data_IF_040836290060
#
_entry.id   IF_040836290060
#
_cell.length_a   1.000
_cell.length_b   1.000
_cell.length_c   1.000
_cell.angle_alpha   90.00
_cell.angle_beta   90.00
_cell.angle_gamma   90.00
#
_symmetry.space_group_name_H-M   'P 1'
#
loop_
_entity.id
_entity.type
_entity.pdbx_description
1 polymer ?
#
# COMPACT_ATOMS: atom_id res chain seq x y z
N UNK A 1 -6.75 -4.00 11.42
CA UNK A 1 -7.18 -5.98 11.14
C UNK A 1 -5.61 -6.40 10.48
N UNK A 2 -5.19 -7.58 11.26
CA UNK A 2 -4.37 -8.02 10.33
C UNK A 2 -4.90 -9.63 9.58
N UNK A 3 -5.74 -9.38 9.04
CA UNK A 3 -6.73 -10.14 7.92
C UNK A 3 -5.16 -11.09 7.39
N UNK A 4 -4.57 -10.05 6.79
CA UNK A 4 -3.50 -10.88 5.58
C UNK A 4 -2.52 -11.57 6.80
N UNK A 5 -1.65 -10.80 7.71
CA UNK A 5 -1.39 -11.77 8.53
C UNK A 5 -1.63 -12.82 8.79
N UNK A 6 -3.16 -13.44 9.71
CA UNK A 6 -3.61 -14.69 9.77
C UNK A 6 -3.51 -15.38 8.58
N UNK A 7 -3.91 -15.16 7.57
CA UNK A 7 -4.24 -16.10 6.58
C UNK A 7 -2.49 -16.61 6.29
N UNK A 8 -1.44 -15.78 6.22
CA UNK A 8 -0.48 -16.13 6.07
C UNK A 8 0.45 -16.91 7.23
N UNK A 9 -0.17 -16.83 8.34
CA UNK A 9 -0.17 -17.39 9.79
C UNK A 9 -0.44 -18.98 9.46
N UNK A 10 -1.87 -19.11 8.98
CA UNK A 10 -2.81 -20.29 8.67
C UNK A 10 -2.06 -21.02 7.35
N UNK A 11 -1.82 -20.50 6.30
CA UNK A 11 -1.35 -21.36 5.30
C UNK A 11 0.34 -21.59 5.36
N UNK A 12 0.85 -20.94 5.97
CA UNK A 12 2.27 -20.79 5.93
C UNK A 12 2.62 -19.89 4.26
N UNK A 13 2.26 -19.39 4.03
CA UNK A 13 2.40 -18.86 2.60
C UNK A 13 2.36 -17.22 2.90
N UNK A 14 2.70 -16.19 2.23
CA UNK A 14 2.98 -14.80 2.05
C UNK A 14 2.05 -15.13 0.70
N UNK A 15 0.87 -14.41 1.15
CA UNK A 15 -0.11 -14.76 -0.04
C UNK A 15 0.48 -13.29 -1.00
N UNK A 16 0.21 -12.58 -0.27
CA UNK A 16 0.71 -11.07 -1.19
C UNK A 16 2.03 -11.46 -2.18
N UNK A 17 2.84 -11.15 -1.57
CA UNK A 17 4.13 -11.70 -2.14
C UNK A 17 4.39 -12.92 -3.37
N UNK A 18 3.22 -14.12 -3.36
CA UNK A 18 3.37 -15.05 -3.90
C UNK A 18 2.66 -14.99 -5.38
N UNK A 19 0.98 -14.14 -4.67
CA UNK A 19 0.62 -13.55 -6.40
C UNK A 19 1.21 -12.37 -7.05
N UNK A 20 1.82 -11.46 -6.07
CA UNK A 20 2.89 -10.54 -7.08
C UNK A 20 3.82 -10.88 -7.95
N UNK A 21 4.80 -12.38 -7.20
CA UNK A 21 5.62 -12.60 -8.01
C UNK A 21 4.99 -13.31 -9.14
N UNK A 22 4.29 -13.82 -9.11
CA UNK A 22 3.23 -14.38 -10.47
C UNK A 22 3.00 -13.46 -11.15
N UNK A 23 2.37 -12.39 -10.81
CA UNK A 23 1.65 -11.19 -11.66
C UNK A 23 2.99 -9.99 -12.32
N UNK A 24 4.25 -9.95 -11.60
CA UNK A 24 5.21 -9.63 -12.31
C UNK A 24 5.82 -10.42 -13.28
N UNK A 25 6.06 -12.07 -13.11
CA UNK A 25 6.69 -12.61 -14.56
C UNK A 25 5.23 -12.45 -15.50
N UNK A 26 4.52 -11.47 -15.14
CA UNK A 26 3.74 -11.55 -16.53
C UNK A 26 3.23 -10.04 -17.11
N UNK A 27 3.73 -9.31 -15.95
CA UNK A 27 3.47 -7.74 -16.37
C UNK A 27 4.69 -7.39 -17.50
N UNK A 28 3.99 -6.34 -18.38
CA UNK A 28 4.53 -5.64 -19.15
C UNK A 28 4.31 -4.01 -18.90
N UNK A 29 5.82 -3.39 -18.74
CA UNK A 29 5.75 -1.96 -18.15
C UNK A 29 6.53 -1.65 -19.13
N UNK A 30 5.68 -0.47 -19.89
CA UNK A 30 6.54 0.28 -21.13
C UNK A 30 7.68 1.01 -20.57
N UNK A 31 8.47 1.44 -19.78
CA UNK A 31 9.56 1.88 -19.51
C UNK A 31 10.60 1.62 -18.30
N UNK A 32 10.37 0.21 -17.61
CA UNK A 32 11.09 -0.47 -17.38
C UNK A 32 11.21 -2.10 -17.60
N UNK A 33 11.98 -2.57 -17.59
CA UNK A 33 12.45 -4.15 -17.97
C UNK A 33 12.66 -4.53 -16.23
N UNK A 34 11.28 -5.70 -15.73
CA UNK A 34 11.46 -6.29 -14.73
C UNK A 34 11.86 -7.39 -14.62
N UNK A 35 13.39 -7.25 -13.67
CA UNK A 35 13.99 -8.93 -13.34
C UNK A 35 12.99 -9.74 -12.45
N UNK A 36 12.82 -10.74 -12.69
CA UNK A 36 11.75 -11.10 -11.36
C UNK A 36 12.76 -12.87 -11.28
N UNK A 37 13.87 -13.35 -11.65
CA UNK A 37 14.68 -14.30 -12.02
C UNK A 37 15.36 -14.12 -10.47
N UNK A 38 16.28 -12.83 -10.63
CA UNK A 38 17.65 -12.54 -9.04
C UNK A 38 17.06 -11.93 -8.07
N UNK A 39 15.77 -11.89 -7.63
CA UNK A 39 15.11 -11.08 -6.92
C UNK A 39 15.80 -11.50 -5.83
N UNK A 40 17.04 -12.33 -5.49
CA UNK A 40 17.86 -11.99 -4.07
C UNK A 40 19.29 -12.41 -4.42
N UNK A 41 19.50 -12.33 -5.69
CA UNK A 41 20.90 -11.90 -5.58
C UNK A 41 21.34 -10.42 -6.14
N UNK A 42 21.75 -9.69 -4.88
CA UNK A 42 21.82 -8.31 -5.21
C UNK A 42 23.39 -7.86 -5.73
N UNK A 43 23.83 -8.94 -5.14
CA UNK A 43 25.44 -8.79 -6.56
C UNK A 43 25.66 -8.77 -7.76
N UNK A 44 23.81 -9.13 -8.28
CA UNK A 44 23.93 -9.93 -9.86
C UNK A 44 23.55 -8.05 -10.49
N UNK A 45 22.91 -7.22 -9.47
CA UNK A 45 22.06 -6.13 -10.31
C UNK A 45 23.20 -4.84 -10.77
N UNK A 46 22.81 -4.49 -11.67
CA UNK A 46 23.83 -3.64 -12.01
C UNK A 46 23.32 -2.42 -11.24
N UNK A 47 24.44 -1.33 -11.39
CA UNK A 47 24.46 -0.03 -10.26
C UNK A 47 23.36 0.78 -10.37
N UNK A 48 22.40 0.44 -11.83
CA UNK A 48 21.52 1.30 -12.13
C UNK A 48 20.13 0.85 -11.92
N UNK A 49 20.34 -1.26 -11.23
CA UNK A 49 19.09 -1.07 -11.05
C UNK A 49 17.99 -0.39 -9.86
N UNK A 50 16.76 -0.31 -9.62
CA UNK A 50 15.80 0.23 -9.27
C UNK A 50 14.82 -1.01 -9.13
N UNK A 51 14.84 -1.45 -7.75
CA UNK A 51 14.01 -2.51 -6.99
C UNK A 51 12.24 -1.48 -6.49
N UNK A 52 11.43 -2.46 -7.34
CA UNK A 52 10.08 -2.40 -6.84
C UNK A 52 9.48 -3.00 -5.56
N UNK A 53 9.12 -2.43 -4.56
CA UNK A 53 8.28 -3.31 -3.70
C UNK A 53 6.43 -2.97 -3.21
N UNK A 54 5.57 -3.43 -3.30
CA UNK A 54 5.17 -3.79 -2.48
C UNK A 54 4.08 -4.05 -1.34
N UNK A 55 4.04 -2.61 -0.66
CA UNK A 55 3.39 -2.56 0.93
C UNK A 55 2.02 -2.90 0.94
N UNK A 56 1.77 -3.76 1.82
CA UNK A 56 -0.01 -3.16 2.63
C UNK A 56 0.45 -2.24 3.74
N UNK A 57 -0.31 -1.40 3.83
CA UNK A 57 -0.25 -0.02 4.73
C UNK A 57 -1.38 -0.27 5.65
N UNK A 58 -2.28 -0.75 5.31
CA UNK A 58 -3.56 -0.83 6.06
C UNK A 58 -4.46 -1.84 5.65
N UNK A 59 -4.99 -2.65 6.49
CA UNK A 59 -6.54 -3.42 5.84
C UNK A 59 -7.75 -3.25 6.87
N UNK A 60 -8.71 -2.85 6.35
CA UNK A 60 -10.06 -3.03 7.37
C UNK A 60 -11.58 -4.27 6.33
N UNK A 61 -11.95 -4.46 7.55
CA UNK A 61 -13.27 -4.83 7.39
C UNK A 61 -14.26 -4.29 8.06
N UNK A 62 -15.55 -3.86 7.35
CA UNK A 62 -16.49 -3.66 7.93
C UNK A 62 -17.87 -3.93 7.77
N UNK A 63 -18.78 -3.83 8.34
CA UNK A 63 -19.94 -4.99 8.09
C UNK A 63 -21.06 -4.13 8.76
N UNK A 64 -22.10 -4.42 7.66
CA UNK A 64 -23.75 -3.57 8.03
C UNK A 64 -24.88 -4.22 7.70
N UNK A 65 -25.56 -4.14 8.35
CA UNK A 65 -27.01 -5.23 8.34
C UNK A 65 -27.98 -4.19 7.29
N UNK A 66 -28.82 -4.59 6.40
CA UNK A 66 -29.74 -4.28 5.69
C UNK A 66 -30.62 -4.87 6.83
N UNK A 67 -31.74 -4.45 7.34
CA UNK A 67 -32.92 -4.62 8.72
C UNK A 67 -33.73 -4.75 7.73
N UNK A 68 -34.44 -4.16 6.95
CA UNK A 68 -35.43 -5.01 5.88
C UNK A 68 -35.52 -5.72 5.49
N UNK A 69 -34.25 -6.47 4.60
CA UNK A 69 -34.29 -7.59 3.80
C UNK A 69 -33.05 -8.64 4.85
N UNK A 70 -32.61 -8.35 6.07
CA UNK A 70 -32.00 -9.20 6.82
C UNK A 70 -30.44 -9.94 6.19
N UNK A 71 -29.89 -8.77 4.76
CA UNK A 71 -28.71 -9.31 4.77
C UNK A 71 -27.78 -8.35 4.77
N UNK A 72 -26.57 -8.94 5.17
CA UNK A 72 -25.36 -8.81 5.75
C UNK A 72 -24.59 -8.11 4.53
N UNK A 73 -24.12 -6.74 4.26
CA UNK A 73 -23.11 -6.52 3.59
C UNK A 73 -21.46 -6.09 4.47
N UNK A 74 -20.89 -6.58 3.87
CA UNK A 74 -19.25 -6.72 4.31
C UNK A 74 -18.04 -5.99 3.21
N UNK A 75 -17.53 -5.19 3.52
CA UNK A 75 -16.27 -4.32 2.78
C UNK A 75 -15.44 -4.74 3.35
N UNK A 76 -14.69 -4.91 2.29
CA UNK A 76 -13.13 -5.07 2.77
C UNK A 76 -12.07 -4.45 2.00
N UNK A 77 -11.65 -3.06 2.56
CA UNK A 77 -10.73 -2.38 2.15
C UNK A 77 -9.31 -2.37 2.10
N UNK A 78 -8.42 -2.56 0.98
CA UNK A 78 -6.78 -2.68 1.54
C UNK A 78 -5.87 -1.99 0.97
N UNK A 79 -4.62 -0.76 1.70
CA UNK A 79 -4.28 -0.04 1.17
C UNK A 79 -2.80 -0.09 0.84
N UNK A 80 -2.44 0.10 0.11
CA UNK A 80 -1.09 -0.51 -0.58
C UNK A 80 -0.50 0.56 -0.64
N UNK A 81 1.24 0.89 -0.87
CA UNK A 81 2.09 1.55 -1.56
C UNK A 81 2.66 0.50 -2.88
N UNK A 82 3.17 0.75 -3.65
CA UNK A 82 4.62 0.87 -4.92
C UNK A 82 5.56 1.88 -4.96
N UNK A 83 6.40 0.85 -3.82
CA UNK A 83 7.64 1.67 -3.39
C UNK A 83 8.58 1.78 -4.94
N UNK A 84 9.18 2.47 -5.31
CA UNK A 84 10.31 2.44 -6.30
C UNK A 84 11.71 3.07 -5.44
N UNK A 85 12.79 2.70 -5.37
CA UNK A 85 14.14 2.77 -4.56
C UNK A 85 15.51 2.37 -5.20
N UNK A 86 16.02 3.61 -5.27
CA UNK A 86 17.45 3.04 -6.14
C UNK A 86 18.69 2.26 -4.55
N UNK A 87 19.08 1.14 -4.87
CA UNK A 87 19.61 0.45 -4.92
C UNK A 87 21.43 0.73 -4.25
N UNK A 88 21.99 1.68 -5.07
CA UNK A 88 23.08 2.40 -5.12
C UNK A 88 23.02 3.40 -3.94
N UNK A 89 22.59 4.18 -3.74
CA UNK A 89 21.80 5.09 -2.47
C UNK A 89 21.14 4.96 -1.58
N UNK A 90 20.19 3.89 -1.43
CA UNK A 90 19.40 3.58 -0.74
C UNK A 90 18.37 4.60 -0.50
N UNK A 91 17.89 5.11 -1.42
CA UNK A 91 17.48 6.09 -1.58
C UNK A 91 15.87 6.15 -2.26
N UNK A 92 14.38 6.35 -1.47
CA UNK A 92 12.95 6.00 -2.38
C UNK A 92 13.04 7.31 -3.36
N UNK A 93 12.67 6.72 -4.59
CA UNK A 93 12.95 6.95 -5.61
C UNK A 93 10.92 7.77 -5.83
N UNK A 94 10.05 6.94 -5.67
CA UNK A 94 8.89 7.49 -5.73
C UNK A 94 7.73 6.28 -4.99
N UNK A 95 6.91 6.76 -4.86
CA UNK A 95 6.09 5.69 -3.70
C UNK A 95 4.73 6.26 -5.36
N UNK A 96 3.92 5.14 -5.40
CA UNK A 96 2.75 5.19 -5.95
C UNK A 96 1.38 4.29 -4.79
N UNK A 97 0.82 5.37 -4.16
CA UNK A 97 -0.42 4.49 -3.58
C UNK A 97 -1.38 3.97 -4.41
N UNK A 98 -2.14 2.82 -3.83
CA UNK A 98 -3.17 2.16 -4.35
C UNK A 98 -4.31 1.61 -3.13
N UNK A 99 -5.64 1.31 -3.44
CA UNK A 99 -6.39 1.00 -3.02
C UNK A 99 -7.06 -0.36 -4.15
N UNK A 100 -7.93 -0.86 -2.99
CA UNK A 100 -8.83 -1.66 -3.76
C UNK A 100 -9.92 -2.12 -2.40
N UNK A 101 -11.48 -2.10 -3.08
CA UNK A 101 -12.60 -2.31 -2.00
C UNK A 101 -12.88 -3.78 -2.24
N UNK A 102 -13.57 -4.40 -1.81
CA UNK A 102 -14.10 -5.95 -2.10
C UNK A 102 -15.31 -5.86 -0.93
N UNK A 103 -16.59 -5.61 -1.61
CA UNK A 103 -17.97 -5.99 -1.44
C UNK A 103 -18.43 -7.36 -1.05
N UNK A 104 -18.45 -7.87 0.22
CA UNK A 104 -19.63 -9.29 0.38
C UNK A 104 -20.62 -8.81 0.81
N UNK A 105 -21.52 -10.07 0.42
CA UNK A 105 -22.89 -10.26 0.42
C UNK A 105 -23.34 -11.57 1.51
N UNK A 106 -24.15 -11.65 2.49
CA UNK A 106 -24.25 -12.68 3.23
C UNK A 106 -25.64 -12.91 3.85
N UNK A 107 -26.70 -13.93 3.96
CA UNK A 107 -27.47 -13.97 4.73
C UNK A 107 -27.61 -14.27 6.58
N UNK A 108 -26.03 -14.54 6.61
CA UNK A 108 -25.39 -14.48 7.80
C UNK A 108 -24.53 -13.33 8.54
N UNK A 109 -24.69 -12.84 9.72
CA UNK A 109 -23.78 -12.41 10.47
C UNK A 109 -22.16 -13.00 9.75
N UNK A 110 -21.21 -12.02 9.34
CA UNK A 110 -20.01 -11.81 9.32
C UNK A 110 -19.19 -12.72 10.65
N UNK A 111 -18.71 -13.88 10.78
CA UNK A 111 -17.76 -14.51 11.77
C UNK A 111 -16.24 -13.56 10.82
N UNK A 112 -15.14 -13.69 12.07
CA UNK A 112 -13.78 -14.08 11.34
C UNK A 112 -13.44 -14.92 10.54
N UNK A 113 -13.83 -16.03 10.78
CA UNK A 113 -13.40 -17.45 9.61
C UNK A 113 -14.04 -17.21 8.47
N UNK A 114 -15.02 -16.56 8.39
CA UNK A 114 -15.93 -15.74 6.85
C UNK A 114 -15.19 -15.26 5.99
N UNK A 115 -14.88 -14.05 7.00
CA UNK A 115 -14.07 -13.29 6.43
C UNK A 115 -12.63 -13.33 6.03
N UNK A 116 -11.92 -14.21 6.92
CA UNK A 116 -10.55 -14.65 6.18
C UNK A 116 -10.84 -15.77 4.76
N UNK A 117 -11.38 -16.33 5.49
CA UNK A 117 -11.70 -17.22 3.57
C UNK A 117 -12.12 -16.19 2.50
N UNK A 118 -13.40 -15.69 2.68
CA UNK A 118 -13.35 -14.35 1.55
C UNK A 118 -12.36 -13.61 1.33
N UNK A 119 -11.11 -12.96 1.97
CA UNK A 119 -10.49 -12.51 1.65
C UNK A 119 -9.53 -13.23 0.95
N UNK A 120 -9.20 -14.35 1.67
CA UNK A 120 -7.99 -15.10 0.99
C UNK A 120 -8.40 -15.64 -0.45
N UNK A 121 -9.79 -15.58 -0.44
CA UNK A 121 -10.19 -16.36 -1.97
C UNK A 121 -10.19 -15.58 -2.67
N UNK A 122 -10.50 -14.30 -2.54
CA UNK A 122 -10.71 -12.97 -3.76
C UNK A 122 -8.82 -12.92 -3.86
N UNK A 123 -7.48 -12.91 -3.08
CA UNK A 123 -6.17 -12.83 -3.29
C UNK A 123 -5.90 -13.93 -4.06
N UNK A 124 -6.33 -15.18 -4.22
CA UNK A 124 -6.37 -16.32 -5.18
C UNK A 124 -6.70 -16.51 -6.54
N UNK A 125 -7.95 -15.89 -6.43
CA UNK A 125 -8.73 -15.63 -7.50
C UNK A 125 -8.99 -14.55 -8.64
N UNK A 126 -9.60 -13.17 -7.80
CA UNK A 126 -9.41 -12.03 -8.18
C UNK A 126 -8.74 -10.96 -8.18
N UNK A 127 -7.30 -11.27 -8.05
CA UNK A 127 -6.50 -11.26 -7.78
C UNK A 127 -6.18 -9.23 -8.34
N UNK A 128 -6.01 -8.69 -7.25
CA UNK A 128 -6.47 -6.62 -6.82
C UNK A 128 -5.12 -6.37 -7.11
N UNK A 129 -3.94 -7.22 -7.57
CA UNK A 129 -2.86 -6.73 -8.86
C UNK A 129 -3.00 -6.78 -9.93
N UNK A 130 -3.92 -7.09 -11.23
CA UNK A 130 -4.44 -7.21 -12.27
C UNK A 130 -4.33 -5.98 -12.80
N UNK A 131 -4.71 -4.68 -12.36
CA UNK A 131 -4.53 -3.44 -12.53
C UNK A 131 -3.00 -2.59 -12.37
N UNK A 132 -2.23 -3.70 -11.46
CA UNK A 132 -0.95 -2.92 -11.23
C UNK A 132 -0.18 -2.01 -12.29
N UNK A 133 0.26 -3.14 -13.67
CA UNK A 133 0.83 -2.92 -14.59
C UNK A 133 0.48 -1.54 -15.35
N UNK A 134 -0.88 -1.16 -15.33
CA UNK A 134 -1.30 -0.25 -16.12
C UNK A 134 -1.04 1.21 -14.91
N UNK A 135 -1.49 1.30 -13.47
CA UNK A 135 -1.20 1.79 -12.43
C UNK A 135 -0.13 2.48 -12.88
N UNK A 136 1.01 1.51 -13.17
CA UNK A 136 2.56 1.69 -12.81
C UNK A 136 2.86 2.54 -13.94
N UNK A 137 2.25 1.95 -15.50
CA UNK A 137 2.49 3.06 -16.73
C UNK A 137 1.91 4.13 -16.77
N UNK A 138 0.90 4.33 -16.24
CA UNK A 138 0.05 5.98 -16.29
C UNK A 138 1.52 6.93 -14.96
N UNK A 139 2.23 5.91 -14.33
CA UNK A 139 3.03 7.00 -14.03
C UNK A 139 4.56 6.61 -14.29
N UNK A 140 5.27 8.32 -15.00
CA UNK A 140 6.21 8.13 -15.47
C UNK A 140 7.36 7.97 -14.74
N UNK A 141 7.85 7.22 -14.22
CA UNK A 141 9.35 6.29 -13.19
C UNK A 141 9.91 7.38 -13.70
N UNK A 142 10.84 8.03 -12.64
CA UNK A 142 12.30 8.62 -13.29
C UNK A 142 13.08 8.28 -12.16
N UNK A 143 14.03 8.19 -12.64
CA UNK A 143 15.42 7.59 -11.42
C UNK A 143 15.56 9.32 -10.35
N UNK A 144 15.54 10.15 -11.00
CA UNK A 144 15.77 11.02 -10.50
C UNK A 144 14.47 12.87 -10.50
N UNK A 145 13.66 12.59 -9.67
CA UNK A 145 12.42 13.39 -9.70
C UNK A 145 12.93 15.43 -9.19
N UNK A 146 12.84 15.94 -10.33
CA UNK A 146 13.17 17.84 -9.79
C UNK A 146 12.61 17.82 -8.71
N UNK A 147 11.46 17.82 -8.45
CA UNK A 147 10.84 18.17 -7.38
C UNK A 147 9.97 17.33 -6.75
N UNK A 148 9.96 16.82 -5.13
CA UNK A 148 8.97 15.83 -4.33
C UNK A 148 8.33 16.67 -4.03
N UNK A 149 6.33 16.44 -3.66
CA UNK A 149 5.56 16.76 -2.35
C UNK A 149 6.00 15.78 -1.21
N UNK A 150 5.87 16.02 -0.54
CA UNK A 150 5.06 15.46 1.06
C UNK A 150 4.28 15.75 1.59
N UNK A 151 3.27 15.24 2.05
CA UNK A 151 2.21 15.36 3.51
C UNK A 151 2.82 15.20 4.78
N UNK A 152 3.23 16.41 5.59
CA UNK A 152 3.69 16.14 6.91
C UNK A 152 3.01 16.53 8.00
N UNK A 153 2.03 16.90 7.54
CA UNK A 153 1.10 17.21 8.81
C UNK A 153 -0.17 17.04 8.43
N UNK A 154 -1.00 16.09 9.35
CA UNK A 154 -2.56 16.62 9.24
C UNK A 154 -3.18 16.67 10.00
N UNK A 155 -4.17 18.04 10.49
CA UNK A 155 -4.75 18.32 11.77
C UNK A 155 -6.12 17.80 11.46
N UNK A 156 -6.91 17.22 12.25
CA UNK A 156 -8.63 17.10 12.75
C UNK A 156 -8.98 18.16 13.54
N UNK A 157 -9.35 19.02 13.09
CA UNK A 157 -10.05 19.89 13.86
C UNK A 157 -11.00 19.59 14.54
N UNK A 158 -11.30 20.57 15.81
CA UNK A 158 -12.27 19.81 16.69
C UNK A 158 -14.14 19.35 16.82
N UNK A 159 -14.28 20.40 15.58
CA UNK A 159 -15.45 20.34 15.37
C UNK A 159 -15.40 19.31 14.45
N UNK A 160 -14.53 18.74 13.65
CA UNK A 160 -14.30 17.39 12.47
C UNK A 160 -14.47 16.25 13.77
N UNK A 161 -13.70 16.19 14.90
CA UNK A 161 -13.59 14.97 15.58
C UNK A 161 -14.51 14.93 16.64
N UNK A 162 -15.67 15.74 16.71
CA UNK A 162 -16.71 15.91 17.65
C UNK A 162 -17.40 14.89 17.21
N UNK A 163 -17.61 15.14 15.62
CA UNK A 163 -18.56 14.54 14.41
C UNK A 163 -18.50 13.13 14.13
N UNK A 164 -16.78 12.74 14.35
CA UNK A 164 -16.64 11.58 14.05
C UNK A 164 -16.75 10.36 15.16
N UNK A 165 -17.40 8.91 14.40
CA UNK A 165 -17.90 8.08 15.10
C UNK A 165 -17.02 7.73 16.03
N UNK A 166 -17.53 6.70 17.31
CA UNK A 166 -16.24 7.06 18.59
C UNK A 166 -15.32 5.97 18.00
N UNK A 167 -15.22 4.89 17.00
CA UNK A 167 -13.99 3.90 16.36
C UNK A 167 -13.25 4.81 15.90
N UNK A 168 -13.48 5.56 14.92
CA UNK A 168 -12.65 6.68 14.38
C UNK A 168 -11.59 7.33 15.23
N UNK A 169 -12.42 7.80 16.29
CA UNK A 169 -12.02 8.89 17.51
C UNK A 169 -10.91 8.07 18.09
N UNK A 170 -10.65 6.53 18.75
CA UNK A 170 -9.80 5.90 18.88
C UNK A 170 -8.55 5.63 17.88
N UNK A 171 -8.42 5.86 17.09
CA UNK A 171 -7.67 5.70 15.03
C UNK A 171 -7.51 6.81 14.84
N UNK A 172 -7.05 7.94 14.92
CA UNK A 172 -6.56 9.23 14.57
C UNK A 172 -5.57 8.59 13.79
N UNK A 173 -4.38 7.99 14.05
CA UNK A 173 -3.89 7.91 12.82
C UNK A 173 -3.94 7.11 12.09
N UNK A 174 -4.48 5.95 12.07
CA UNK A 174 -5.20 5.33 10.32
C UNK A 174 -6.08 6.79 9.91
N UNK A 175 -6.82 6.82 10.59
CA UNK A 175 -7.85 8.50 9.62
C UNK A 175 -6.50 9.11 9.04
N UNK A 176 -5.53 9.55 9.82
CA UNK A 176 -4.68 10.45 8.95
C UNK A 176 -4.01 9.70 7.94
N UNK A 177 -3.38 8.71 8.07
CA UNK A 177 -2.99 7.87 6.94
C UNK A 177 -3.75 7.56 5.87
N UNK A 178 -5.20 7.56 5.99
CA UNK A 178 -6.05 7.15 4.68
C UNK A 178 -6.04 8.99 4.32
N UNK A 179 -5.75 10.00 4.52
CA UNK A 179 -6.23 11.00 4.64
C UNK A 179 -4.77 11.05 3.56
N UNK A 180 -3.84 11.12 3.63
CA UNK A 180 -2.45 11.13 3.59
C UNK A 180 -2.78 10.12 2.36
N UNK A 181 -2.69 9.29 1.93
CA UNK A 181 -2.86 8.11 1.12
C UNK A 181 -3.73 8.76 -0.13
N UNK A 182 -5.07 8.63 0.13
CA UNK A 182 -5.85 9.27 -0.58
C UNK A 182 -5.60 10.52 -1.60
N UNK A 183 -5.51 11.85 -0.49
CA UNK A 183 -4.46 12.68 -1.56
C UNK A 183 -3.36 12.52 -2.12
N UNK A 184 -2.31 11.49 -1.58
CA UNK A 184 -0.91 11.39 -2.56
C UNK A 184 -1.16 10.32 -3.53
N UNK A 185 -2.35 9.33 -3.67
CA UNK A 185 -3.03 8.93 -4.77
C UNK A 185 -3.72 9.93 -5.72
N UNK A 186 -4.37 10.55 -5.50
CA UNK A 186 -4.61 11.67 -5.91
C UNK A 186 -3.84 12.67 -6.91
N UNK A 187 -2.84 13.08 -6.45
CA UNK A 187 -1.73 13.71 -6.76
C UNK A 187 -1.15 13.47 -7.68
N UNK A 188 -1.12 12.26 -7.23
CA UNK A 188 0.59 11.15 -8.44
C UNK A 188 -0.13 10.95 -9.34
N UNK A 189 -1.71 10.39 -9.39
CA UNK A 189 -2.23 10.08 -10.77
C UNK A 189 -2.40 11.41 -11.57
N UNK A 190 -2.95 12.24 -10.89
CA UNK A 190 -3.88 13.51 -11.77
C UNK A 190 -2.62 14.71 -12.41
N UNK A 191 -1.23 14.14 -11.14
CA UNK A 191 0.05 15.69 -11.99
C UNK A 191 1.69 14.63 -12.07
N UNK A 192 1.18 12.93 -11.61
CA UNK A 192 2.58 12.79 -11.64
C UNK A 192 3.70 12.81 -11.52
N UNK A 193 3.65 13.77 -10.25
CA UNK A 193 4.37 13.84 -9.27
C UNK A 193 5.02 12.86 -8.20
N UNK A 194 6.33 13.02 -7.50
CA UNK A 194 6.69 12.21 -6.61
C UNK A 194 6.12 12.51 -5.26
N UNK A 195 5.66 11.76 -4.87
CA UNK A 195 5.27 11.80 -3.45
C UNK A 195 6.06 11.30 -2.67
N UNK A 196 6.53 11.74 -1.13
CA UNK A 196 7.06 11.27 -0.38
C UNK A 196 6.24 10.69 0.16
N UNK A 197 6.34 9.08 1.40
CA UNK A 197 5.10 8.87 1.47
C UNK A 197 4.69 9.32 3.06
N UNK A 198 3.87 9.22 3.78
CA UNK A 198 3.45 10.20 4.67
C UNK A 198 3.53 8.96 5.85
N UNK A 199 4.18 9.59 7.01
CA UNK A 199 4.09 8.67 8.35
C UNK A 199 4.25 9.51 9.21
N UNK A 200 3.29 9.80 10.12
CA UNK A 200 2.76 10.57 11.46
C UNK A 200 3.85 10.23 12.24
N UNK A 201 4.12 11.07 12.92
CA UNK A 201 5.40 11.04 13.69
C UNK A 201 6.41 11.06 13.62
N UNK A 202 7.08 10.81 12.09
CA UNK A 202 8.35 10.59 11.79
C UNK A 202 8.59 12.43 11.85
N UNK A 203 10.02 12.19 11.94
CA UNK A 203 10.74 13.72 11.27
C UNK A 203 11.10 13.74 9.97
N UNK A 204 11.04 14.45 9.19
CA UNK A 204 11.76 14.04 7.64
C UNK A 204 13.30 14.08 8.22
N UNK A 205 13.69 13.21 7.30
CA UNK A 205 14.96 12.41 6.78
C UNK A 205 15.19 11.19 7.56
N UNK A 206 14.04 10.51 8.28
CA UNK A 206 14.10 9.01 8.70
C UNK A 206 14.05 8.00 7.86
N UNK A 207 14.73 7.10 8.11
CA UNK A 207 14.69 5.43 7.40
C UNK A 207 12.89 4.87 7.51
N UNK A 208 12.85 4.22 6.32
CA UNK A 208 11.57 3.44 6.31
C UNK A 208 12.55 1.71 6.52
N UNK A 209 12.22 1.05 7.34
CA UNK A 209 12.62 -0.29 7.12
C UNK A 209 11.61 -1.49 6.68
N UNK A 210 12.29 -1.39 5.45
CA UNK A 210 11.88 -2.49 4.52
C UNK A 210 12.57 -3.88 4.82
N UNK A 211 11.63 -5.01 5.28
CA UNK A 211 11.82 -6.21 4.98
C UNK A 211 11.70 -7.34 3.92
N UNK A 212 12.72 -7.46 3.24
CA UNK A 212 12.18 -8.86 2.31
C UNK A 212 11.43 -10.32 2.64
N UNK A 213 10.54 -10.25 1.89
CA UNK A 213 10.01 -11.62 2.71
C UNK A 213 10.65 -13.06 2.70
N UNK A 214 11.53 -12.66 1.45
CA UNK A 214 12.56 -13.87 1.26
C UNK A 214 13.67 -13.75 1.86
N UNK A 215 13.95 -12.79 2.57
CA UNK A 215 15.37 -12.32 3.18
C UNK A 215 15.09 -12.03 4.81
N UNK A 216 16.13 -12.54 5.94
CA UNK A 216 16.16 -11.79 7.16
C UNK A 216 16.48 -10.34 7.09
N UNK A 217 16.79 -10.00 6.10
CA UNK A 217 17.95 -8.92 6.10
C UNK A 217 16.49 -7.89 6.12
N UNK A 218 17.44 -6.53 6.38
CA UNK A 218 16.38 -5.51 6.75
C UNK A 218 17.18 -4.00 6.26
N UNK A 219 16.62 -3.74 5.44
CA UNK A 219 16.74 -2.38 4.80
C UNK A 219 16.63 -0.91 5.41
N UNK A 220 16.94 0.32 5.55
CA UNK A 220 16.78 0.92 5.82
C UNK A 220 17.09 1.99 4.45
N UNK A 221 15.68 2.44 4.55
CA UNK A 221 15.41 3.11 3.26
C UNK A 221 15.42 4.50 3.62
N UNK A 222 16.46 5.39 3.13
CA UNK A 222 15.94 6.72 3.23
C UNK A 222 15.32 7.57 2.84
N UNK A 223 14.03 8.17 3.40
CA UNK A 223 13.52 9.19 2.50
C UNK A 223 13.94 10.72 2.58
N UNK A 224 13.48 10.64 1.17
CA UNK A 224 13.97 11.80 0.84
C UNK A 224 13.18 13.15 1.07
N UNK A 225 14.03 13.91 1.42
CA UNK A 225 13.13 15.37 2.00
C UNK A 225 12.25 15.55 0.75
N UNK A 226 10.98 16.02 1.20
CA UNK A 226 10.49 17.03 0.49
C UNK A 226 10.75 17.93 -0.01
N UNK A 227 11.05 18.75 -1.48
CA UNK A 227 10.48 19.99 -1.80
C UNK A 227 9.55 21.27 -1.48
N UNK A 228 8.61 20.66 -1.46
CA UNK A 228 7.09 21.52 -1.10
C UNK A 228 6.38 20.36 -0.24
N UNK A 229 6.20 20.61 0.98
CA UNK A 229 5.21 20.26 2.35
C UNK A 229 4.05 20.54 2.10
N UNK A 230 3.05 19.81 2.25
CA UNK A 230 1.40 19.70 2.30
C UNK A 230 1.03 19.85 3.47
N UNK A 231 -0.02 20.56 4.21
CA UNK A 231 -0.27 20.29 5.50
C UNK A 231 -1.95 20.30 5.06
N UNK A 232 -2.37 19.25 5.57
CA UNK A 232 -4.05 19.16 5.67
C UNK A 232 -4.71 19.65 6.74
#
# INVERSE_FOLDING_TARGET
SDLVKEINSETGIDIISTILLKKAKKMHLDSIDLDTENLLDFSKFPDNAIAMSVVLEHEEFTEEINWATKVHSGWYDAYFQILFYDFSDQSLIASIPFDFEIRMLSEEKYNKKIVLDKVRDFYLHDSPFDKLDNKINQFNIKRKYDRRIGITQIDIQDRAFEKMPVEYKKKQNVIKNLIAQSFAERLSSVHNVAIVPYVEGQAIGKAMKLRFVQSDDIYDLKLANPDYQIHI
#
